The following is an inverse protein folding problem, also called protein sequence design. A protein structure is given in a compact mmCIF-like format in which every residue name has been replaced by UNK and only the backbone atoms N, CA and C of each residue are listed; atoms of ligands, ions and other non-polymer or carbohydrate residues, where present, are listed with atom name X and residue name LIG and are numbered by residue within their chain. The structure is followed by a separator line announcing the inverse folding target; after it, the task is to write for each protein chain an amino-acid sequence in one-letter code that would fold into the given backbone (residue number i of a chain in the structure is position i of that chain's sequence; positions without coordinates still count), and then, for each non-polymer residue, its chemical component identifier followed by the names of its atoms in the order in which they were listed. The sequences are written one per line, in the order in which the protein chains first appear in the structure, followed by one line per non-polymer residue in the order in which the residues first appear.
data_IF_727718779219
#
_entry.id   IF_727718779219
#
_cell.length_a   1.000
_cell.length_b   1.000
_cell.length_c   1.000
_cell.angle_alpha   90.00
_cell.angle_beta   90.00
_cell.angle_gamma   90.00
#
_symmetry.space_group_name_H-M   'P 1'
#
loop_
_entity.id
_entity.type
_entity.pdbx_description
1 polymer ?
#
# COMPACT_ATOMS: atom_id res chain seq x y z
N UNK A 1 -15.38 -11.66 -35.22
CA UNK A 1 -14.51 -10.70 -35.50
C UNK A 1 -14.31 -9.76 -34.68
N UNK A 2 -12.69 -9.56 -33.60
CA UNK A 2 -13.04 -8.66 -32.54
C UNK A 2 -13.29 -7.01 -32.81
N UNK A 3 -14.00 -6.62 -32.38
CA UNK A 3 -14.35 -4.95 -32.42
C UNK A 3 -13.36 -4.37 -32.09
N UNK A 4 -12.20 -3.79 -33.27
CA UNK A 4 -11.62 -2.49 -33.02
C UNK A 4 -12.19 -1.48 -32.04
N UNK A 5 -11.56 -1.27 -30.61
CA UNK A 5 -12.34 -0.13 -30.36
C UNK A 5 -11.91 1.31 -31.25
N UNK A 6 -12.68 2.30 -31.24
CA UNK A 6 -12.26 3.65 -32.26
C UNK A 6 -10.99 4.04 -31.59
N UNK A 7 -9.99 4.79 -32.77
CA UNK A 7 -9.46 5.21 -32.40
C UNK A 7 -9.21 6.61 -31.79
N UNK A 8 -8.34 6.67 -30.40
CA UNK A 8 -8.58 8.10 -29.58
C UNK A 8 -8.10 9.15 -30.85
N UNK A 9 -8.53 10.13 -30.03
CA UNK A 9 -8.64 11.70 -30.89
C UNK A 9 -7.19 12.31 -30.21
N UNK A 10 -7.45 12.07 -28.84
CA UNK A 10 -6.53 13.08 -27.58
C UNK A 10 -5.28 11.98 -27.46
N UNK A 11 -4.57 12.94 -27.53
CA UNK A 11 -3.02 12.80 -26.82
C UNK A 11 -3.03 11.81 -25.77
N UNK A 12 -2.51 10.62 -25.50
CA UNK A 12 -2.36 9.62 -24.39
C UNK A 12 -1.84 10.46 -23.53
N UNK A 13 -2.09 10.53 -22.39
CA UNK A 13 -1.32 11.04 -20.95
C UNK A 13 -0.81 9.88 -19.79
N UNK A 14 0.29 10.17 -19.83
CA UNK A 14 0.67 9.02 -18.41
C UNK A 14 -0.01 8.17 -17.66
N UNK A 15 -0.91 9.27 -16.76
CA UNK A 15 -1.74 9.23 -15.67
C UNK A 15 -3.10 8.31 -16.40
N UNK A 16 -3.36 8.31 -17.37
CA UNK A 16 -4.90 8.18 -18.09
C UNK A 16 -4.47 6.25 -18.41
N UNK A 17 -2.79 6.54 -18.51
CA UNK A 17 -2.31 5.01 -18.81
C UNK A 17 -2.14 4.53 -17.59
N UNK A 18 -1.96 4.97 -16.80
CA UNK A 18 -2.16 4.40 -15.15
C UNK A 18 -2.60 3.91 -14.82
N UNK A 19 -4.04 5.04 -14.71
CA UNK A 19 -5.38 4.84 -14.65
C UNK A 19 -6.02 3.92 -15.02
N UNK A 20 -6.10 3.25 -16.10
CA UNK A 20 -6.21 2.29 -17.08
C UNK A 20 -5.83 0.83 -16.56
N UNK A 21 -4.15 1.35 -16.57
CA UNK A 21 -3.93 -0.48 -15.92
C UNK A 21 -3.59 -0.25 -14.45
N UNK A 22 -4.44 0.19 -13.62
CA UNK A 22 -5.05 -0.10 -12.03
C UNK A 22 -5.86 -0.73 -12.79
N UNK A 23 -6.87 0.11 -13.06
CA UNK A 23 -8.32 -0.19 -13.47
C UNK A 23 -8.16 -2.04 -13.88
N UNK A 24 -7.28 -2.58 -14.48
CA UNK A 24 -7.34 -3.56 -15.11
C UNK A 24 -6.99 -4.75 -14.34
N UNK A 25 -5.78 -4.06 -13.31
CA UNK A 25 -5.27 -4.81 -12.11
C UNK A 25 -6.32 -5.09 -11.30
N UNK A 26 -7.37 -4.30 -11.11
CA UNK A 26 -8.69 -3.91 -10.10
C UNK A 26 -9.56 -5.36 -10.44
N UNK A 27 -9.89 -5.67 -11.66
CA UNK A 27 -10.90 -6.08 -12.46
C UNK A 27 -10.36 -7.77 -12.71
N UNK A 28 -9.16 -8.07 -12.83
CA UNK A 28 -8.22 -8.94 -13.64
C UNK A 28 -7.42 -9.54 -13.27
N UNK A 29 -6.90 -8.67 -12.27
CA UNK A 29 -5.69 -8.99 -11.43
C UNK A 29 -4.43 -9.07 -12.10
N UNK A 30 -3.03 -8.35 -11.28
CA UNK A 30 -1.75 -8.16 -12.13
C UNK A 30 -1.89 -8.89 -12.80
N UNK A 31 -1.28 -10.44 -12.60
CA UNK A 31 -1.49 -11.45 -13.64
C UNK A 31 -1.71 -11.35 -15.30
N UNK A 32 -3.05 -10.72 -15.51
CA UNK A 32 -3.65 -10.22 -16.92
C UNK A 32 -2.83 -9.01 -17.27
N UNK A 33 -2.41 -8.31 -16.54
CA UNK A 33 -1.54 -7.00 -17.05
C UNK A 33 -0.85 -6.97 -17.96
N UNK A 34 -1.20 -6.35 -19.36
CA UNK A 34 -1.13 -6.61 -20.59
C UNK A 34 -0.85 -5.14 -20.87
N UNK A 35 0.49 -4.82 -21.67
CA UNK A 35 0.55 -3.64 -22.51
C UNK A 35 -0.54 -3.39 -23.69
N UNK A 36 -0.04 -4.42 -24.27
CA UNK A 36 -1.27 -4.68 -25.29
C UNK A 36 -2.79 -4.75 -25.20
N UNK A 37 -3.14 -5.54 -24.66
CA UNK A 37 -4.32 -5.09 -23.87
C UNK A 37 -4.71 -3.67 -23.77
N UNK A 38 -3.91 -3.05 -22.77
CA UNK A 38 -4.18 -1.82 -22.34
C UNK A 38 -3.79 -0.96 -23.89
N UNK A 39 -3.20 -0.81 -24.65
CA UNK A 39 -3.08 -0.31 -26.21
C UNK A 39 -4.48 -0.42 -26.33
N UNK A 40 -4.58 -1.55 -26.45
CA UNK A 40 -6.09 -1.84 -27.67
C UNK A 40 -7.53 -1.42 -26.80
N UNK A 41 -7.36 -0.97 -25.27
CA UNK A 41 -8.58 -0.76 -24.63
C UNK A 41 -8.35 0.61 -24.71
N UNK A 42 -6.93 1.66 -24.39
CA UNK A 42 -7.13 3.22 -24.51
C UNK A 42 -7.39 3.38 -26.26
N UNK A 43 -7.69 2.20 -27.28
CA UNK A 43 -7.56 2.99 -28.71
C UNK A 43 -6.47 3.04 -29.19
N UNK A 44 -4.88 3.25 -28.36
CA UNK A 44 -4.13 3.83 -29.09
C UNK A 44 -2.89 2.56 -29.88
N UNK A 45 -1.83 2.76 -30.09
CA UNK A 45 -0.94 1.60 -30.99
C UNK A 45 0.27 1.81 -29.75
N UNK A 46 0.50 0.33 -29.88
CA UNK A 46 1.70 0.06 -28.98
C UNK A 46 2.82 0.58 -28.49
N UNK A 47 3.65 1.28 -30.08
CA UNK A 47 4.32 2.56 -30.08
C UNK A 47 4.20 3.89 -29.62
N UNK A 48 2.74 3.92 -29.80
CA UNK A 48 2.41 5.06 -28.20
C UNK A 48 2.01 5.04 -27.08
N UNK A 49 2.12 4.15 -26.63
CA UNK A 49 2.17 3.47 -25.35
C UNK A 49 3.38 3.79 -24.84
N UNK A 50 4.56 3.14 -25.47
CA UNK A 50 5.70 3.04 -25.21
C UNK A 50 6.66 4.09 -25.10
N UNK A 51 6.06 5.04 -25.58
CA UNK A 51 6.49 6.76 -25.09
C UNK A 51 6.10 7.60 -24.09
N UNK A 52 5.06 6.42 -23.22
CA UNK A 52 5.00 6.90 -22.18
C UNK A 52 5.61 6.49 -20.51
N UNK A 53 5.49 4.99 -21.16
CA UNK A 53 6.41 3.43 -20.08
C UNK A 53 7.27 2.74 -20.99
N UNK A 54 8.39 2.43 -20.20
CA UNK A 54 9.43 2.00 -20.37
C UNK A 54 9.18 0.40 -20.67
N UNK A 55 8.41 -0.37 -19.59
CA UNK A 55 8.26 -1.52 -19.50
C UNK A 55 7.23 -1.88 -19.14
N UNK A 56 6.15 -2.74 -18.73
CA UNK A 56 5.44 -3.24 -17.46
C UNK A 56 5.77 -2.94 -16.23
N UNK A 57 7.11 -3.20 -15.93
CA UNK A 57 7.45 -3.15 -14.46
C UNK A 57 7.21 -1.84 -13.84
N UNK A 58 7.88 -0.85 -15.24
CA UNK A 58 7.85 0.58 -15.19
C UNK A 58 6.55 1.11 -14.51
N UNK A 59 5.25 0.66 -15.43
CA UNK A 59 3.70 0.80 -15.73
C UNK A 59 3.75 0.58 -14.08
N UNK A 60 3.69 -0.73 -13.44
CA UNK A 60 3.52 -1.86 -11.81
C UNK A 60 3.92 -0.29 -11.15
N UNK A 61 5.20 0.02 -11.06
CA UNK A 61 5.94 0.71 -10.08
C UNK A 61 4.79 1.81 -10.23
N UNK A 62 4.51 2.63 -11.31
CA UNK A 62 3.67 3.98 -11.32
C UNK A 62 2.39 3.43 -10.36
N UNK A 63 2.05 2.25 -10.82
CA UNK A 63 0.31 2.47 -9.99
C UNK A 63 0.80 1.75 -8.55
N UNK A 64 2.00 1.31 -7.99
CA UNK A 64 2.38 1.57 -6.24
C UNK A 64 2.33 2.66 -6.05
N UNK A 65 3.45 3.67 -6.94
CA UNK A 65 3.23 5.25 -6.50
C UNK A 65 1.83 5.70 -6.19
N UNK A 66 1.12 5.58 -7.21
CA UNK A 66 -0.13 5.95 -7.16
C UNK A 66 -1.01 5.05 -5.19
N UNK A 67 -0.43 4.00 -5.13
CA UNK A 67 -1.10 3.95 -4.30
C UNK A 67 -0.36 3.86 -2.80
N UNK A 68 0.84 4.14 -2.38
CA UNK A 68 1.63 5.03 -1.62
C UNK A 68 1.14 6.69 -1.33
N UNK A 69 0.90 6.94 -2.46
CA UNK A 69 -0.09 8.76 -2.64
C UNK A 69 -1.14 8.73 -1.58
N UNK A 70 -2.01 8.10 -2.03
CA UNK A 70 -2.84 7.39 -1.89
C UNK A 70 -3.23 7.29 -0.08
N UNK A 71 -2.24 6.27 0.80
CA UNK A 71 -1.85 6.36 2.11
C UNK A 71 -1.19 6.94 2.28
N UNK A 72 -0.48 7.70 1.87
CA UNK A 72 -0.03 8.83 2.68
C UNK A 72 -0.85 10.29 2.98
N UNK A 73 -2.20 10.60 1.78
CA UNK A 73 -2.80 11.47 1.58
C UNK A 73 -3.91 11.08 2.82
N UNK A 74 -4.25 9.44 2.75
CA UNK A 74 -5.21 9.34 4.46
C UNK A 74 -4.59 9.35 5.69
N UNK A 75 -2.94 9.11 5.64
CA UNK A 75 -2.52 9.70 6.84
C UNK A 75 -2.54 10.94 7.13
N UNK A 76 -1.78 11.96 5.93
CA UNK A 76 -2.18 13.54 6.57
C UNK A 76 -3.76 13.80 6.59
N UNK A 77 -4.61 13.29 6.44
CA UNK A 77 -6.29 13.43 7.09
C UNK A 77 -6.76 12.90 8.22
N UNK A 78 -5.54 12.52 9.01
CA UNK A 78 -5.74 12.20 10.46
C UNK A 78 -5.94 13.30 11.50
N UNK A 79 -6.76 13.59 12.44
CA UNK A 79 -6.76 14.60 12.77
C UNK A 79 -7.18 13.88 14.27
N UNK A 80 -5.64 13.85 15.17
CA UNK A 80 -6.01 13.30 16.07
C UNK A 80 -4.26 14.00 17.08
N UNK A 81 -4.71 14.65 17.76
CA UNK A 81 -3.61 14.86 18.50
C UNK A 81 -2.98 14.23 19.56
N UNK A 82 -3.30 13.27 20.34
CA UNK A 82 -2.20 12.20 20.91
C UNK A 82 -1.71 11.28 20.14
N UNK A 83 -0.40 11.15 20.27
CA UNK A 83 0.25 10.73 19.00
C UNK A 83 0.35 8.75 18.97
N UNK A 84 -0.35 8.38 20.01
CA UNK A 84 -0.99 6.88 20.35
C UNK A 84 -1.85 6.63 19.29
N UNK A 85 -3.33 7.28 19.57
CA UNK A 85 -4.27 8.07 19.06
C UNK A 85 -4.10 8.10 17.20
N UNK A 86 -2.83 8.69 16.60
CA UNK A 86 -2.38 8.66 15.32
C UNK A 86 -2.05 7.56 15.18
N UNK A 87 -1.22 6.97 15.69
CA UNK A 87 -0.76 5.70 15.35
C UNK A 87 -1.52 4.62 15.02
N UNK A 88 -2.82 4.83 16.14
CA UNK A 88 -4.26 3.63 15.68
C UNK A 88 -4.74 4.03 14.80
N UNK A 89 -5.13 5.00 13.95
CA UNK A 89 -5.53 5.30 13.19
C UNK A 89 -5.17 5.15 11.80
N UNK A 90 -3.62 5.45 11.67
CA UNK A 90 -2.85 5.34 10.45
C UNK A 90 -2.55 3.23 10.53
N UNK A 91 -2.71 2.98 11.45
CA UNK A 91 -2.95 0.88 11.44
C UNK A 91 -4.13 1.37 10.43
N UNK A 92 -5.24 1.59 10.95
CA UNK A 92 -7.23 1.76 10.50
C UNK A 92 -6.53 1.71 9.45
N UNK A 93 -6.11 3.02 8.51
CA UNK A 93 -6.07 3.59 7.31
C UNK A 93 -5.13 1.95 6.20
N UNK A 94 -4.37 2.12 7.12
CA UNK A 94 -3.40 1.20 6.50
C UNK A 94 -4.03 -0.08 5.80
N UNK A 95 -4.79 -0.90 7.12
CA UNK A 95 -5.58 -2.00 7.09
C UNK A 95 -6.83 -2.26 5.80
N UNK A 96 -7.37 -0.84 6.20
CA UNK A 96 -8.60 -0.23 5.54
C UNK A 96 -8.42 -0.12 3.50
N UNK A 97 -6.93 0.16 3.40
CA UNK A 97 -6.65 0.39 2.10
C UNK A 97 -6.54 -0.93 1.61
N UNK A 98 -6.02 -2.30 2.66
CA UNK A 98 -5.64 -3.55 2.09
C UNK A 98 -6.79 -4.17 1.69
N UNK A 99 -7.84 -3.85 2.86
CA UNK A 99 -9.30 -4.65 2.60
C UNK A 99 -10.21 -3.78 1.28
N UNK A 100 -10.42 -2.87 1.48
CA UNK A 100 -10.97 -2.07 0.14
C UNK A 100 -10.05 -2.01 -1.18
N UNK A 101 -9.21 -2.42 -1.26
CA UNK A 101 -8.13 -2.37 -2.54
C UNK A 101 -7.15 -3.55 -2.75
N UNK A 102 -7.31 -4.80 -2.84
CA UNK A 102 -6.54 -5.45 -1.99
C UNK A 102 -5.59 -6.11 -3.39
N UNK A 103 -6.12 -5.92 -4.71
CA UNK A 103 -4.90 -5.92 -5.77
C UNK A 103 -4.36 -5.12 -5.38
N UNK A 104 -4.81 -3.50 -5.28
CA UNK A 104 -3.33 -2.21 -5.65
C UNK A 104 -2.30 -2.78 -4.13
N UNK A 105 -2.68 -2.79 -3.30
CA UNK A 105 -2.48 -3.32 -2.13
C UNK A 105 -1.20 -4.60 -2.42
N UNK A 106 -1.33 -5.45 -2.87
CA UNK A 106 -0.32 -6.45 -3.61
C UNK A 106 0.61 -6.23 -4.62
N UNK A 107 0.20 -5.28 -4.96
CA UNK A 107 1.50 -4.19 -5.92
C UNK A 107 2.12 -3.78 -5.10
N UNK A 108 1.28 -3.03 -4.49
CA UNK A 108 2.15 -2.32 -3.03
C UNK A 108 4.00 -2.98 -2.41
N UNK A 109 3.14 -4.09 -2.02
CA UNK A 109 3.80 -4.32 -1.06
C UNK A 109 4.44 -6.11 -1.30
N UNK A 110 3.62 -6.84 -2.31
CA UNK A 110 3.75 -8.05 -2.36
C UNK A 110 4.27 -8.70 -4.39
N UNK A 111 4.15 -7.84 -4.79
CA UNK A 111 4.91 -7.61 -6.45
C UNK A 111 6.32 -6.98 -6.59
N UNK A 112 7.04 -8.40 -6.05
CA UNK A 112 8.39 -7.68 -6.95
C UNK A 112 8.76 -8.14 -8.49
N UNK A 113 8.79 -7.56 -9.23
CA UNK A 113 9.02 -7.95 -10.52
C UNK A 113 10.74 -8.62 -10.52
N UNK A 114 10.72 -9.90 -10.58
CA UNK A 114 12.27 -10.63 -10.68
C UNK A 114 13.10 -9.34 -10.23
N UNK A 115 14.32 -10.38 -9.88
CA UNK A 115 15.33 -9.43 -8.84
C UNK A 115 15.59 -8.36 -8.97
N UNK A 116 15.09 -7.44 -9.09
CA UNK A 116 14.96 -6.00 -9.05
C UNK A 116 14.89 -5.83 -7.56
N UNK A 117 16.78 -5.39 -7.37
CA UNK A 117 16.76 -4.83 -5.75
C UNK A 117 15.55 -4.06 -5.37
N UNK A 118 15.79 -4.71 -4.06
CA UNK A 118 14.29 -3.19 -2.96
C UNK A 118 15.03 -2.37 -3.90
N UNK A 119 13.93 -1.16 -4.21
CA UNK A 119 14.66 -0.22 -4.54
C UNK A 119 15.56 0.46 -3.27
N UNK A 120 16.68 1.03 -3.38
CA UNK A 120 16.74 1.81 -2.89
C UNK A 120 15.74 3.01 -2.29
N UNK A 121 15.55 2.70 -1.34
CA UNK A 121 14.32 3.38 -0.36
C UNK A 121 14.44 5.03 -0.95
N UNK A 122 15.26 5.60 -1.06
CA UNK A 122 15.56 6.82 -1.56
C UNK A 122 15.53 7.47 -2.99
N UNK A 123 15.30 6.57 -3.75
CA UNK A 123 14.98 7.15 -5.20
C UNK A 123 14.33 6.33 -5.92
N UNK A 124 13.91 5.14 -6.15
CA UNK A 124 12.75 4.59 -6.55
C UNK A 124 10.99 5.17 -6.59
N UNK A 125 10.83 5.21 -5.46
CA UNK A 125 9.36 5.05 -4.74
C UNK A 125 9.06 6.36 -3.91
N UNK A 126 9.39 7.47 -4.16
CA UNK A 126 9.48 8.99 -3.01
C UNK A 126 8.11 8.48 -2.15
N UNK A 127 6.93 8.33 -2.90
CA UNK A 127 5.74 7.98 -1.92
C UNK A 127 6.01 6.84 -0.91
N UNK A 128 6.90 5.91 -1.02
CA UNK A 128 6.93 4.91 -0.29
C UNK A 128 7.99 5.42 1.28
N UNK A 129 8.51 6.04 0.78
CA UNK A 129 9.23 6.96 1.87
C UNK A 129 8.26 7.10 2.95
N UNK A 130 7.80 8.49 1.91
CA UNK A 130 6.74 9.61 2.73
C UNK A 130 5.95 8.52 3.61
N UNK A 131 5.58 7.73 3.20
CA UNK A 131 4.73 6.76 3.95
C UNK A 131 5.21 6.14 5.51
N UNK A 132 6.63 6.23 5.31
CA UNK A 132 7.28 5.96 6.48
C UNK A 132 7.29 7.17 7.54
N UNK A 133 7.22 8.51 7.12
CA UNK A 133 7.30 9.86 7.70
C UNK A 133 6.10 10.17 8.54
N UNK A 134 4.65 9.92 8.71
CA UNK A 134 4.24 10.18 9.63
C UNK A 134 3.90 9.55 10.55
N UNK A 135 4.18 7.74 10.86
CA UNK A 135 4.44 7.10 11.66
C UNK A 135 5.61 7.50 12.32
N UNK A 136 6.93 7.41 11.83
CA UNK A 136 7.88 7.80 12.89
C UNK A 136 8.01 8.75 13.48
N UNK A 137 7.04 10.21 12.64
CA UNK A 137 6.88 11.13 13.63
C UNK A 137 6.25 11.22 14.84
N UNK A 138 5.14 10.56 14.93
CA UNK A 138 3.99 10.09 15.70
C UNK A 138 4.37 8.70 16.67
N UNK A 139 5.79 8.15 16.19
CA UNK A 139 6.42 7.48 17.09
C UNK A 139 7.11 8.16 18.03
N UNK A 140 8.00 9.27 17.61
CA UNK A 140 8.59 10.36 18.19
C UNK A 140 8.32 10.65 19.12
N UNK A 141 7.14 11.40 19.03
CA UNK A 141 6.34 11.90 19.74
C UNK A 141 6.42 11.13 21.23
N UNK A 142 5.48 9.71 20.85
CA UNK A 142 5.08 8.89 21.72
C UNK A 142 5.94 8.65 22.66
N UNK A 143 7.30 8.72 22.27
CA UNK A 143 8.43 8.56 23.12
C UNK A 143 8.87 9.77 23.79
N UNK A 144 8.71 10.73 23.33
CA UNK A 144 8.56 12.26 24.06
C UNK A 144 8.07 12.32 25.29
N UNK A 145 6.44 11.94 24.84
CA UNK A 145 5.74 11.90 25.79
C UNK A 145 5.62 10.63 26.97
N UNK A 146 6.43 10.04 26.81
CA UNK A 146 6.28 8.79 27.51
C UNK A 146 5.65 7.64 27.39
N UNK A 147 4.98 7.68 26.26
CA UNK A 147 3.90 6.53 26.15
C UNK A 147 4.35 5.55 25.31
N UNK A 148 5.47 5.25 24.75
CA UNK A 148 6.47 4.66 24.27
C UNK A 148 7.60 4.50 25.00
N UNK A 149 8.21 2.78 24.94
CA UNK A 149 9.56 3.04 25.81
C UNK A 149 10.69 3.70 25.24
N UNK A 150 11.36 4.32 25.68
CA UNK A 150 12.75 4.92 25.39
C UNK A 150 13.60 4.32 25.03
N UNK A 151 14.09 2.65 25.63
CA UNK A 151 15.20 2.29 25.31
C UNK A 151 14.90 1.62 24.04
N UNK A 152 14.34 1.26 23.45
CA UNK A 152 13.94 0.85 22.11
C UNK A 152 14.56 1.62 21.23
N UNK A 153 15.20 1.36 19.83
CA UNK A 153 15.90 2.46 18.51
C UNK A 153 14.32 2.26 17.80
N UNK A 154 13.48 3.58 17.87
CA UNK A 154 12.71 4.09 17.02
C UNK A 154 12.20 3.54 15.81
N UNK A 155 13.51 3.18 14.89
CA UNK A 155 13.12 2.28 14.11
C UNK A 155 12.44 0.91 14.18
N UNK A 156 13.09 0.00 15.18
CA UNK A 156 12.80 -0.95 15.94
C UNK A 156 11.42 -0.94 16.06
N UNK A 157 10.56 0.39 16.91
CA UNK A 157 9.18 0.11 16.80
C UNK A 157 8.56 1.03 15.49
N UNK A 158 9.10 1.06 15.09
CA UNK A 158 8.16 1.34 13.69
C UNK A 158 8.13 0.31 12.56
N UNK A 159 9.33 -0.32 12.35
CA UNK A 159 9.20 -2.07 11.69
C UNK A 159 7.98 -2.96 12.61
N UNK A 160 8.37 -2.79 14.03
CA UNK A 160 6.86 -3.68 15.02
C UNK A 160 5.78 -3.26 14.54
N UNK A 161 5.68 -2.04 14.48
CA UNK A 161 4.33 -1.26 14.14
C UNK A 161 3.56 -1.79 12.46
N UNK A 162 4.72 -1.73 11.86
CA UNK A 162 4.34 -2.15 10.50
C UNK A 162 4.22 -3.28 10.38
N UNK A 163 5.29 -4.57 10.92
CA UNK A 163 5.30 -5.47 10.71
C UNK A 163 3.80 -6.10 11.11
N UNK A 164 3.07 -6.12 12.13
CA UNK A 164 2.09 -6.09 13.07
C UNK A 164 1.02 -5.75 12.30
N UNK A 165 0.69 -4.30 11.89
CA UNK A 165 -0.04 -3.55 11.13
C UNK A 165 -0.54 -4.91 9.44
N UNK A 166 0.84 -4.76 8.72
CA UNK A 166 0.97 -5.69 7.65
C UNK A 166 0.42 -7.08 7.76
N UNK A 167 1.01 -8.01 8.90
CA UNK A 167 0.09 -8.89 9.40
C UNK A 167 -1.07 -9.42 9.75
N UNK A 168 -1.93 -7.98 10.12
CA UNK A 168 -3.38 -8.11 10.45
C UNK A 168 -4.05 -8.44 8.96
N UNK A 169 -3.55 -6.92 8.30
CA UNK A 169 -3.78 -6.54 6.72
C UNK A 169 -3.93 -7.98 5.80
N UNK A 170 -2.76 -8.74 5.81
CA UNK A 170 -2.66 -9.93 5.09
C UNK A 170 -3.42 -11.21 5.49
N UNK A 171 -4.12 -11.29 6.80
CA UNK A 171 -4.84 -12.56 7.61
C UNK A 171 -6.37 -12.24 6.79
N UNK A 172 -6.79 -10.92 7.13
CA UNK A 172 -7.78 -10.19 6.61
C UNK A 172 -7.91 -10.80 4.99
N UNK A 173 -6.98 -10.46 4.35
CA UNK A 173 -6.87 -10.94 2.47
C UNK A 173 -6.99 -11.73 2.25
N UNK A 174 -6.51 -13.12 3.10
CA UNK A 174 -6.42 -14.60 3.24
C UNK A 174 -7.75 -14.97 2.96
N UNK A 175 -8.52 -14.38 3.98
CA UNK A 175 -9.85 -15.16 4.71
C UNK A 175 -11.19 -14.24 3.30
N UNK A 176 -10.85 -13.51 2.96
CA UNK A 176 -11.53 -12.94 1.83
C UNK A 176 -11.43 -13.23 0.33
N UNK A 177 -10.10 -14.26 0.36
CA UNK A 177 -9.96 -15.14 -1.45
C UNK A 177 -10.32 -16.59 -1.24
N UNK A 178 -10.10 -17.49 -0.08
CA UNK A 178 -9.75 -18.41 -0.29
C UNK A 178 -11.11 -19.19 0.86
N UNK A 179 -11.89 -18.45 1.45
CA UNK A 179 -12.93 -19.15 1.93
C UNK A 179 -12.40 -20.28 2.98
N UNK A 180 -11.07 -20.57 2.87
CA UNK A 180 -10.90 -21.51 4.21
C UNK A 180 -10.25 -21.08 5.74
N UNK A 181 -10.38 -19.41 6.07
CA UNK A 181 -10.07 -18.65 6.99
C UNK A 181 -11.05 -18.37 7.65
N UNK A 182 -11.69 -19.28 8.56
CA UNK A 182 -12.92 -18.29 9.29
C UNK A 182 -12.54 -17.19 10.15
N UNK A 183 -12.73 -16.23 9.52
CA UNK A 183 -12.78 -14.95 10.68
C UNK A 183 -14.17 -14.83 10.74
N UNK A 184 -14.23 -13.47 12.34
CA UNK A 184 -15.38 -13.29 13.29
C UNK A 184 -16.18 -12.68 12.31
N UNK A 185 -16.77 -12.84 12.59
CA UNK A 185 -18.17 -11.99 11.80
C UNK A 185 -17.78 -10.35 11.38
N UNK A 186 -17.30 -9.99 13.32
CA UNK A 186 -16.87 -8.56 13.29
C UNK A 186 -15.17 -8.49 12.90
N UNK A 187 -15.18 -8.32 11.61
CA UNK A 187 -13.64 -8.16 11.03
C UNK A 187 -13.18 -6.72 11.91
N UNK A 188 -13.94 -5.52 11.93
CA UNK A 188 -13.83 -4.39 12.66
C UNK A 188 -13.47 -4.27 14.26
N UNK A 189 -14.02 -5.37 14.91
CA UNK A 189 -13.49 -5.53 16.57
C UNK A 189 -11.96 -6.36 16.48
N UNK A 190 -11.57 -7.31 15.07
CA UNK A 190 -10.66 -7.83 14.82
C UNK A 190 -9.77 -6.83 15.28
N UNK A 191 -9.84 -5.81 14.10
CA UNK A 191 -9.38 -5.11 13.80
C UNK A 191 -7.96 -3.86 14.94
N UNK A 192 -9.56 -3.23 15.50
CA UNK A 192 -9.01 -2.63 16.67
C UNK A 192 -8.68 -2.98 17.80
N UNK A 193 -9.01 -4.30 18.71
CA UNK A 193 -8.06 -5.29 19.41
C UNK A 193 -6.81 -5.51 18.86
N UNK A 194 -6.12 -5.95 17.89
CA UNK A 194 -5.22 -6.51 17.35
C UNK A 194 -4.18 -4.90 17.54
N UNK A 195 -4.48 -4.14 16.52
CA UNK A 195 -4.29 -2.66 16.85
C UNK A 195 -3.81 -2.35 18.28
N UNK A 196 -4.50 -1.81 19.25
CA UNK A 196 -4.43 -1.98 20.49
C UNK A 196 -3.68 -2.86 21.42
N UNK A 197 -3.78 -4.22 21.15
CA UNK A 197 -3.00 -4.70 21.90
C UNK A 197 -1.41 -4.80 21.18
N UNK A 198 -1.32 -4.31 19.76
CA UNK A 198 -0.18 -4.00 19.60
C UNK A 198 0.53 -2.83 19.97
N UNK A 199 -0.10 -1.49 19.99
CA UNK A 199 0.28 -0.25 20.42
C UNK A 199 0.79 -0.67 22.21
N UNK A 200 -0.34 -1.42 22.81
CA UNK A 200 -0.12 -1.53 24.55
C UNK A 200 1.45 -2.47 24.22
N UNK A 201 1.79 -3.25 23.60
CA UNK A 201 3.28 -3.92 23.71
C UNK A 201 4.06 -2.56 23.43
N UNK A 202 4.10 -1.55 22.37
CA UNK A 202 5.17 -0.40 22.52
C UNK A 202 5.27 0.02 23.75
N UNK A 203 4.31 -0.04 24.87
CA UNK A 203 4.82 0.81 25.55
C UNK A 203 5.44 0.02 26.68
N UNK A 204 5.59 -1.31 26.28
CA UNK A 204 6.57 -2.32 27.24
C UNK A 204 7.84 -2.41 27.67
N UNK A 205 8.54 -2.48 28.13
CA UNK A 205 10.11 -2.44 28.22
C UNK A 205 10.46 -3.60 27.39
N UNK A 206 11.83 -3.82 26.80
CA UNK A 206 12.37 -4.08 25.89
C UNK A 206 12.26 -5.64 26.75
N UNK A 207 12.02 -7.20 25.32
CA UNK A 207 12.52 -8.42 26.31
C UNK A 207 14.01 -8.52 26.41
N UNK A 208 14.55 -8.86 27.33
CA UNK A 208 15.60 -9.11 27.89
C UNK A 208 15.79 -10.48 26.46
N UNK A 209 17.54 -10.13 25.80
CA UNK A 209 17.78 -11.01 24.85
C UNK A 209 18.50 -12.37 25.46
#
# INVERSE_FOLDING_TARGET
MPRTAPRRQTPLRRPELVDAAREMIRTSGLGQLSLRKLANELGVTAPALYAHVQDKNDLIASVAAQGFDELVSAFDAVDASDPMDRLFEYSRCYVDMATSEPELFRVMFVFRPGAVPMPNIDNELPAATTAWENPGEAISEAIEAGRIHPDRDPLLHAMTLWTCTHGIASVLLLGQHDGELVLPENSTELINDAIHTMLAGLSLPPVPA
#
